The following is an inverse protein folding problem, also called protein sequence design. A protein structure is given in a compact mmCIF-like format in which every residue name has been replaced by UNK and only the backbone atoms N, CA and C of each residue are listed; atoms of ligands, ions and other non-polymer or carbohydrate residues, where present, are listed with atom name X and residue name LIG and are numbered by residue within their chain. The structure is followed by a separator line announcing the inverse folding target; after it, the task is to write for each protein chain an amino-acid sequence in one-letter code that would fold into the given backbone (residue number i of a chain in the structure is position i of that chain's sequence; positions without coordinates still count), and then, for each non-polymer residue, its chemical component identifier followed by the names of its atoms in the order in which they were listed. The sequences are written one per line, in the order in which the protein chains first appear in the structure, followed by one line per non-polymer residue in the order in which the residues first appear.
data_IF_576905900771
#
_entry.id   IF_576905900771
#
_cell.length_a   1.000
_cell.length_b   1.000
_cell.length_c   1.000
_cell.angle_alpha   90.00
_cell.angle_beta   90.00
_cell.angle_gamma   90.00
#
_symmetry.space_group_name_H-M   'P 1'
#
loop_
_entity.id
_entity.type
_entity.pdbx_description
1 polymer ?
#
# COMPACT_ATOMS: atom_id res chain seq x y z
N UNK A 1 58.14 1.02 -1.14
CA UNK A 1 58.95 -0.95 -0.87
C UNK A 1 57.22 -1.09 -0.68
N UNK A 2 56.86 -2.13 -1.82
CA UNK A 2 56.96 -3.24 -2.04
C UNK A 2 56.76 -4.61 -0.91
N UNK A 3 55.95 -5.44 -1.51
CA UNK A 3 55.31 -6.60 -1.29
C UNK A 3 53.73 -6.68 -0.94
N UNK A 4 53.61 -7.33 -1.75
CA UNK A 4 53.35 -8.29 -2.50
C UNK A 4 53.50 -9.75 -2.43
N UNK A 5 52.41 -10.64 -2.91
CA UNK A 5 51.87 -11.81 -2.63
C UNK A 5 51.50 -12.71 -1.97
N UNK A 6 50.78 -13.77 -1.73
CA UNK A 6 49.77 -14.90 -2.97
C UNK A 6 48.81 -14.88 -2.39
N UNK A 7 47.72 -15.02 -3.65
CA UNK A 7 47.35 -16.39 -4.94
C UNK A 7 46.36 -17.23 -4.46
N UNK A 8 45.30 -17.50 -4.66
CA UNK A 8 44.58 -18.33 -4.58
C UNK A 8 43.88 -18.32 -5.38
N UNK A 9 43.68 -19.53 -6.67
CA UNK A 9 43.93 -19.71 -8.30
C UNK A 9 42.68 -21.07 -8.41
N UNK A 10 41.32 -20.42 -8.81
CA UNK A 10 40.54 -22.00 -9.89
C UNK A 10 40.18 -22.81 -9.39
N UNK A 11 38.88 -22.95 -9.43
CA UNK A 11 38.25 -24.00 -10.23
C UNK A 11 36.85 -23.92 -10.56
N UNK A 12 36.90 -23.07 -11.74
CA UNK A 12 35.22 -23.20 -12.37
C UNK A 12 34.89 -25.10 -13.18
N UNK A 13 34.19 -25.78 -12.59
CA UNK A 13 33.00 -26.45 -13.45
C UNK A 13 31.87 -26.29 -13.46
N UNK A 14 31.71 -26.27 -14.88
CA UNK A 14 30.26 -25.89 -15.74
C UNK A 14 29.34 -27.40 -15.34
N UNK A 15 28.11 -27.48 -14.84
CA UNK A 15 27.29 -29.17 -15.50
C UNK A 15 25.66 -28.80 -15.22
N UNK A 16 25.31 -27.70 -16.08
CA UNK A 16 24.49 -27.78 -16.70
C UNK A 16 23.72 -29.46 -17.30
N UNK A 17 22.98 -29.82 -16.91
CA UNK A 17 22.03 -30.83 -17.30
C UNK A 17 20.49 -30.42 -17.25
N UNK A 18 20.09 -29.95 -18.71
CA UNK A 18 18.88 -30.35 -19.80
C UNK A 18 18.65 -31.31 -20.41
N UNK A 19 17.69 -32.32 -20.26
CA UNK A 19 17.53 -33.57 -21.06
C UNK A 19 16.08 -33.52 -21.08
N UNK A 20 16.06 -33.61 -22.03
CA UNK A 20 14.25 -33.49 -22.93
C UNK A 20 13.57 -34.45 -22.78
N UNK A 21 12.12 -34.66 -22.71
CA UNK A 21 11.47 -35.34 -23.65
C UNK A 21 10.26 -34.49 -23.55
N UNK A 22 10.20 -34.34 -25.09
CA UNK A 22 8.85 -34.31 -25.93
C UNK A 22 8.12 -35.94 -25.93
N UNK A 23 6.84 -35.78 -25.79
CA UNK A 23 6.83 -37.10 -27.15
C UNK A 23 4.98 -35.86 -28.40
N UNK A 24 5.26 -36.06 -29.23
CA UNK A 24 4.84 -35.53 -30.64
C UNK A 24 3.18 -36.46 -30.49
N UNK A 25 2.42 -36.29 -31.07
CA UNK A 25 1.34 -36.37 -31.92
C UNK A 25 -0.28 -36.89 -31.07
N UNK A 26 -1.71 -36.95 -31.50
CA UNK A 26 -1.53 -36.29 -32.36
C UNK A 26 -3.46 -36.83 -32.67
N UNK A 27 -3.94 -35.44 -33.58
CA UNK A 27 -5.29 -35.63 -34.35
C UNK A 27 -6.90 -35.83 -33.67
N UNK A 28 -7.61 -34.93 -34.37
CA UNK A 28 -8.90 -35.18 -34.40
C UNK A 28 -9.86 -33.88 -34.52
N UNK A 29 -9.99 -33.02 -35.46
CA UNK A 29 -10.64 -33.29 -36.22
C UNK A 29 -12.13 -32.62 -35.94
N UNK A 30 -13.14 -31.95 -36.79
CA UNK A 30 -15.07 -31.87 -36.28
C UNK A 30 -15.62 -30.79 -35.70
N UNK A 31 -15.81 -29.82 -35.89
CA UNK A 31 -17.23 -29.74 -35.15
C UNK A 31 -17.29 -27.97 -35.40
N UNK A 32 -17.79 -27.53 -36.43
CA UNK A 32 -18.18 -26.01 -36.80
C UNK A 32 -19.59 -25.48 -36.43
N UNK A 33 -19.62 -23.96 -35.74
CA UNK A 33 -20.61 -23.31 -35.42
C UNK A 33 -20.15 -22.04 -36.03
N UNK A 34 -21.23 -21.54 -36.09
CA UNK A 34 -21.31 -20.67 -37.53
C UNK A 34 -20.71 -19.23 -37.62
N UNK A 35 -20.26 -18.54 -38.76
CA UNK A 35 -20.33 -17.39 -38.69
C UNK A 35 -21.47 -16.36 -38.56
N UNK A 36 -20.85 -15.60 -37.96
CA UNK A 36 -22.10 -14.07 -37.01
C UNK A 36 -22.55 -14.06 -38.45
N UNK A 37 -23.88 -13.86 -38.49
CA UNK A 37 -24.87 -13.43 -39.74
C UNK A 37 -24.72 -11.81 -39.21
N UNK A 38 -24.13 -11.16 -40.26
CA UNK A 38 -24.70 -9.53 -40.58
C UNK A 38 -25.53 -9.41 -41.50
N UNK A 39 -26.34 -9.54 -40.81
CA UNK A 39 -27.51 -8.71 -41.10
C UNK A 39 -27.58 -6.96 -41.89
N UNK A 40 -27.48 -6.92 -43.12
CA UNK A 40 -27.22 -5.44 -43.50
C UNK A 40 -28.93 -5.06 -43.64
N UNK A 41 -29.34 -4.66 -42.40
CA UNK A 41 -30.70 -4.46 -42.35
C UNK A 41 -30.58 -2.83 -42.85
N UNK A 42 -31.08 -2.35 -44.32
CA UNK A 42 -31.14 -1.65 -44.93
C UNK A 42 -32.33 -0.51 -44.14
N UNK A 43 -31.78 0.41 -43.08
CA UNK A 43 -32.43 1.03 -42.29
C UNK A 43 -32.09 1.77 -41.95
N UNK A 44 -32.22 3.30 -42.04
CA UNK A 44 -32.12 4.76 -41.45
C UNK A 44 -31.08 4.68 -40.55
N UNK A 45 -30.08 5.09 -40.79
CA UNK A 45 -28.96 5.82 -40.56
C UNK A 45 -28.70 5.72 -39.10
N UNK A 46 -28.59 4.77 -38.61
CA UNK A 46 -27.56 4.09 -37.48
C UNK A 46 -26.75 4.66 -37.35
N UNK A 47 -26.24 6.33 -36.06
CA UNK A 47 -25.50 6.86 -36.23
C UNK A 47 -24.93 5.59 -34.97
N UNK A 48 -23.48 4.91 -35.29
CA UNK A 48 -22.68 3.92 -34.14
C UNK A 48 -21.93 5.31 -33.27
N UNK A 49 -22.28 5.71 -32.15
CA UNK A 49 -21.60 6.52 -31.60
C UNK A 49 -20.77 5.51 -30.70
N UNK A 50 -19.81 5.65 -31.59
CA UNK A 50 -18.04 5.16 -31.07
C UNK A 50 -18.13 6.32 -29.64
N UNK A 51 -18.38 5.07 -28.03
CA UNK A 51 -17.54 5.72 -27.02
C UNK A 51 -16.06 5.49 -27.04
N UNK A 52 -15.23 6.79 -27.07
CA UNK A 52 -14.11 6.81 -26.77
C UNK A 52 -14.13 7.12 -25.40
N UNK A 53 -13.55 5.90 -24.90
CA UNK A 53 -13.26 6.21 -23.80
C UNK A 53 -12.53 7.12 -23.45
N UNK A 54 -12.68 8.87 -23.08
CA UNK A 54 -11.77 9.52 -22.27
C UNK A 54 -10.87 9.40 -21.41
N UNK A 55 -9.43 9.35 -21.54
CA UNK A 55 -8.51 9.07 -20.80
C UNK A 55 -8.22 9.82 -19.80
N UNK A 56 -8.87 9.94 -18.82
CA UNK A 56 -8.88 11.45 -17.81
C UNK A 56 -7.33 11.62 -17.68
N UNK A 57 -7.16 13.04 -17.53
CA UNK A 57 -6.28 13.91 -17.42
C UNK A 57 -5.19 13.16 -15.93
N UNK A 58 -3.86 13.37 -15.65
CA UNK A 58 -3.38 12.99 -14.89
C UNK A 58 -3.90 13.83 -13.42
N UNK A 59 -3.89 14.72 -13.67
CA UNK A 59 -4.43 16.11 -12.62
C UNK A 59 -6.09 15.58 -12.41
N UNK A 60 -6.57 15.18 -13.72
CA UNK A 60 -8.11 14.44 -13.02
C UNK A 60 -8.10 13.33 -12.33
N UNK A 61 -6.87 12.50 -12.21
CA UNK A 61 -6.92 11.05 -11.60
C UNK A 61 -6.52 11.06 -10.55
N UNK A 62 -5.22 12.25 -9.87
CA UNK A 62 -4.71 12.51 -8.62
C UNK A 62 -6.23 13.39 -8.39
N UNK A 63 -7.00 14.15 -8.81
CA UNK A 63 -8.05 14.90 -7.58
C UNK A 63 -8.93 13.47 -7.46
N UNK A 64 -9.91 13.06 -8.52
CA UNK A 64 -10.47 11.76 -8.35
C UNK A 64 -9.59 10.57 -7.43
N UNK A 65 -8.54 10.27 -7.21
CA UNK A 65 -7.91 9.61 -6.14
C UNK A 65 -8.21 10.24 -4.62
N UNK A 66 -8.12 11.73 -4.27
CA UNK A 66 -8.25 12.27 -3.40
C UNK A 66 -9.50 12.55 -2.87
N UNK A 67 -10.63 12.44 -3.84
CA UNK A 67 -11.95 12.49 -3.46
C UNK A 67 -12.12 11.58 -2.93
N UNK A 68 -11.56 10.29 -4.01
CA UNK A 68 -11.75 8.85 -2.89
C UNK A 68 -11.42 8.23 -2.17
N UNK A 69 -10.36 8.69 -1.50
CA UNK A 69 -10.17 9.29 0.03
C UNK A 69 -10.45 9.69 0.95
N UNK A 70 -11.01 11.18 0.72
CA UNK A 70 -11.77 11.76 1.65
C UNK A 70 -13.64 11.34 1.75
N UNK A 71 -13.93 10.49 0.65
CA UNK A 71 -15.39 9.91 0.63
C UNK A 71 -14.84 8.88 1.69
N UNK A 72 -13.74 7.58 1.68
CA UNK A 72 -13.68 6.49 2.66
C UNK A 72 -13.84 7.18 3.78
N UNK A 73 -13.09 8.52 4.01
CA UNK A 73 -12.53 8.87 5.60
C UNK A 73 -14.46 9.23 6.14
N UNK A 74 -14.96 9.73 4.94
CA UNK A 74 -16.65 10.15 5.99
C UNK A 74 -17.45 9.01 5.91
N UNK A 75 -17.31 7.28 5.45
CA UNK A 75 -17.47 6.09 5.66
C UNK A 75 -17.56 5.87 7.29
N UNK A 76 -16.49 6.68 7.98
CA UNK A 76 -15.87 5.91 9.14
C UNK A 76 -16.30 7.42 10.30
N UNK A 77 -16.46 8.85 9.60
CA UNK A 77 -16.95 9.78 10.26
C UNK A 77 -18.01 9.34 11.50
N UNK A 78 -18.16 8.81 12.21
CA UNK A 78 -19.45 8.99 13.35
C UNK A 78 -18.13 7.90 14.73
N UNK A 79 -17.07 7.17 13.69
CA UNK A 79 -16.15 7.00 15.26
C UNK A 79 -14.81 7.91 14.85
N UNK A 80 -14.44 8.99 13.62
CA UNK A 80 -13.88 9.67 14.36
C UNK A 80 -13.84 11.22 14.55
N UNK A 81 -13.07 11.09 15.62
CA UNK A 81 -13.48 12.94 16.38
C UNK A 81 -13.44 13.99 15.56
N UNK A 82 -13.78 14.72 15.40
CA UNK A 82 -13.97 15.79 14.32
C UNK A 82 -12.47 16.40 14.05
N UNK A 83 -11.74 16.71 14.83
CA UNK A 83 -10.07 16.79 15.11
C UNK A 83 -9.42 16.16 14.16
N UNK A 84 -9.71 14.78 14.49
CA UNK A 84 -8.38 13.85 13.57
C UNK A 84 -9.31 14.08 12.12
N UNK A 85 -10.65 13.96 12.01
CA UNK A 85 -11.12 14.04 10.25
C UNK A 85 -10.54 15.22 9.45
N UNK A 86 -10.44 16.30 10.40
CA UNK A 86 -9.64 17.69 9.48
C UNK A 86 -8.42 17.21 8.84
N UNK A 87 -7.28 16.87 10.41
CA UNK A 87 -6.20 16.33 10.13
C UNK A 87 -5.80 15.53 8.93
N UNK A 88 -6.38 14.40 8.92
CA UNK A 88 -6.63 13.59 8.15
C UNK A 88 -7.05 14.10 6.14
N UNK A 89 -7.97 14.84 6.16
CA UNK A 89 -8.26 15.76 5.35
C UNK A 89 -7.10 16.64 4.57
N UNK A 90 -5.85 17.43 5.79
CA UNK A 90 -5.05 18.33 5.44
C UNK A 90 -3.55 17.57 5.04
N UNK A 91 -3.83 16.31 5.86
CA UNK A 91 -2.48 15.53 5.16
C UNK A 91 -2.67 15.07 4.27
N UNK A 92 -4.13 14.30 3.88
CA UNK A 92 -4.07 13.89 2.22
C UNK A 92 -3.47 14.65 1.36
N UNK A 93 -4.35 16.19 1.76
CA UNK A 93 -4.34 17.31 0.76
C UNK A 93 -2.97 17.78 0.58
N UNK A 94 -2.23 17.45 1.42
CA UNK A 94 -0.67 17.61 1.42
C UNK A 94 0.20 16.67 0.08
N UNK A 95 -0.43 15.55 1.05
CA UNK A 95 0.73 14.05 0.33
C UNK A 95 -0.01 13.44 -1.09
N UNK A 96 -1.15 14.36 -1.39
CA UNK A 96 -1.53 13.83 -2.84
C UNK A 96 -1.76 15.06 -3.43
N UNK A 97 -0.87 16.04 -4.01
CA UNK A 97 -1.07 16.82 -5.26
C UNK A 97 -0.23 16.84 -6.16
N UNK A 98 -0.93 17.45 -7.41
CA UNK A 98 -0.70 17.03 -8.77
C UNK A 98 1.14 17.63 -9.17
N UNK A 99 1.36 18.58 -8.22
CA UNK A 99 3.04 19.18 -7.84
C UNK A 99 4.29 18.49 -7.71
N UNK A 100 3.72 17.41 -6.85
CA UNK A 100 4.68 16.69 -6.04
C UNK A 100 4.66 15.02 -6.62
N UNK A 101 3.80 14.89 -7.70
CA UNK A 101 3.17 13.67 -8.42
C UNK A 101 3.80 13.43 -10.00
N UNK A 102 4.66 12.58 -9.99
CA UNK A 102 4.86 11.89 -11.37
C UNK A 102 3.72 10.94 -11.77
N UNK A 103 3.31 11.19 -13.60
CA UNK A 103 2.25 10.06 -14.02
C UNK A 103 2.63 8.71 -14.10
N UNK A 104 3.68 8.68 -13.69
CA UNK A 104 4.16 7.10 -13.64
C UNK A 104 3.69 6.37 -12.19
N UNK A 105 3.89 7.42 -10.87
CA UNK A 105 3.50 7.05 -9.68
C UNK A 105 2.27 6.34 -9.39
N UNK A 106 2.09 5.30 -8.65
CA UNK A 106 0.85 4.42 -8.19
C UNK A 106 0.21 4.94 -7.05
N UNK A 107 -0.96 5.73 -7.49
CA UNK A 107 -1.81 6.42 -6.75
C UNK A 107 -2.10 5.44 -5.94
N UNK A 108 -2.63 6.12 -4.41
CA UNK A 108 -3.40 5.11 -3.23
C UNK A 108 -4.13 4.27 -3.30
N UNK A 109 -3.79 3.04 -3.00
CA UNK A 109 -5.20 2.25 -2.79
C UNK A 109 -5.86 2.51 -2.05
N UNK A 110 -7.21 2.45 -2.16
CA UNK A 110 -8.50 3.05 -1.49
C UNK A 110 -8.39 2.43 0.08
N UNK A 111 -8.46 0.55 -0.36
CA UNK A 111 -8.22 -0.38 0.16
C UNK A 111 -7.56 -0.24 1.09
N UNK A 112 -6.46 -0.03 0.88
CA UNK A 112 -5.25 0.34 1.61
C UNK A 112 -5.64 1.05 2.67
N UNK A 113 -5.88 2.38 2.34
CA UNK A 113 -6.29 3.65 3.05
C UNK A 113 -7.90 2.97 4.07
N UNK A 114 -8.52 2.59 3.61
CA UNK A 114 -9.77 1.82 4.53
C UNK A 114 -9.01 1.29 5.12
N UNK A 115 -8.22 -0.24 5.15
CA UNK A 115 -7.53 -0.83 6.51
C UNK A 115 -6.80 0.49 7.57
N UNK A 116 -6.06 1.05 7.14
CA UNK A 116 -5.83 2.41 8.05
C UNK A 116 -6.59 2.90 8.96
N UNK A 117 -7.96 2.93 7.85
CA UNK A 117 -8.99 3.97 8.99
C UNK A 117 -9.84 2.62 9.70
N UNK A 118 -9.84 1.20 9.54
CA UNK A 118 -10.28 0.24 10.12
C UNK A 118 -9.03 0.51 11.45
N UNK A 119 -8.21 0.28 11.34
CA UNK A 119 -7.05 -0.12 12.34
C UNK A 119 -7.17 1.40 13.50
N UNK A 120 -7.37 2.66 12.86
CA UNK A 120 -7.67 3.90 13.70
C UNK A 120 -8.60 3.61 14.77
N UNK A 121 -9.92 3.33 14.04
CA UNK A 121 -11.03 2.77 14.53
C UNK A 121 -11.31 1.65 15.30
N UNK A 122 -10.59 0.57 15.44
CA UNK A 122 -10.18 -0.27 16.19
C UNK A 122 -9.06 -0.12 17.36
N UNK A 123 -8.23 0.55 17.13
CA UNK A 123 -7.26 0.82 18.39
C UNK A 123 -7.81 1.98 19.12
N UNK A 124 -8.24 3.07 18.32
CA UNK A 124 -9.02 4.42 19.23
C UNK A 124 -7.08 5.11 19.35
N UNK A 125 -6.57 5.17 18.45
CA UNK A 125 -5.20 5.17 18.63
C UNK A 125 -4.96 6.45 17.35
N UNK A 126 -5.16 7.84 17.76
CA UNK A 126 -4.98 8.71 17.34
C UNK A 126 -3.84 9.89 16.84
N UNK A 127 -2.80 8.81 17.59
CA UNK A 127 -1.29 9.28 17.95
C UNK A 127 -0.02 9.27 16.44
N UNK A 128 -0.53 9.22 15.32
CA UNK A 128 0.28 8.66 14.04
C UNK A 128 0.86 10.28 14.06
N UNK A 129 2.22 10.16 13.69
CA UNK A 129 3.10 11.69 13.41
C UNK A 129 2.89 12.00 11.43
N UNK A 130 3.16 10.89 10.79
CA UNK A 130 2.53 11.26 9.23
C UNK A 130 2.23 10.14 8.77
N UNK A 131 1.94 10.26 7.45
CA UNK A 131 1.20 9.22 6.43
C UNK A 131 1.61 9.38 5.15
N UNK A 132 1.94 8.91 4.37
CA UNK A 132 2.23 8.53 2.90
C UNK A 132 2.09 7.41 2.31
N UNK A 133 2.47 7.34 1.07
CA UNK A 133 2.26 6.82 -0.18
C UNK A 133 3.73 5.52 -0.70
N UNK A 134 3.12 4.11 -0.85
CA UNK A 134 4.73 3.10 -0.94
C UNK A 134 4.69 3.46 -2.24
N UNK A 135 5.96 2.40 -3.17
CA UNK A 135 5.67 2.35 -3.97
C UNK A 135 4.68 1.59 -4.98
N UNK A 136 4.04 0.96 -4.33
CA UNK A 136 2.71 0.21 -5.01
C UNK A 136 1.46 0.69 -4.09
N UNK A 137 1.37 1.65 -4.05
CA UNK A 137 0.23 2.52 -3.92
C UNK A 137 -0.22 1.92 -2.41
N UNK A 138 0.47 1.94 -1.54
CA UNK A 138 -0.09 1.37 -0.13
C UNK A 138 0.25 2.38 0.80
N UNK A 139 -0.93 2.51 1.59
CA UNK A 139 -0.65 3.45 2.91
C UNK A 139 0.33 3.23 3.86
N UNK A 140 1.53 4.28 3.97
CA UNK A 140 2.10 4.13 4.61
C UNK A 140 2.22 5.39 5.89
N UNK A 141 2.16 4.48 7.44
CA UNK A 141 1.46 5.83 8.50
C UNK A 141 3.15 5.62 9.31
N UNK A 142 3.65 6.35 10.13
CA UNK A 142 4.49 6.80 11.12
C UNK A 142 4.16 7.13 12.40
N UNK A 143 4.32 6.35 14.06
CA UNK A 143 3.76 7.12 14.52
C UNK A 143 5.97 7.27 15.34
N UNK A 144 5.94 8.51 16.01
CA UNK A 144 7.17 8.93 17.03
C UNK A 144 6.50 9.71 18.34
N UNK A 145 7.62 9.26 18.91
CA UNK A 145 7.71 9.32 20.34
C UNK A 145 9.38 9.58 20.74
N UNK A 146 9.44 10.01 21.99
CA UNK A 146 11.14 10.34 22.35
C UNK A 146 11.79 9.25 21.87
N UNK A 147 11.58 7.86 22.38
CA UNK A 147 12.49 6.62 22.20
C UNK A 147 11.86 5.35 21.48
N UNK A 148 10.99 5.80 20.39
CA UNK A 148 10.22 4.78 20.11
C UNK A 148 9.48 5.46 18.58
N UNK A 149 9.78 4.84 17.51
CA UNK A 149 9.14 4.58 15.93
C UNK A 149 8.78 4.24 15.85
N UNK A 150 7.76 4.13 15.40
CA UNK A 150 7.16 2.95 14.46
C UNK A 150 6.16 3.53 13.14
N UNK A 151 6.97 2.39 12.21
CA UNK A 151 6.25 2.94 10.88
C UNK A 151 5.17 1.36 9.89
N UNK A 152 4.25 1.28 9.65
CA UNK A 152 3.50 0.73 8.85
C UNK A 152 2.77 0.32 7.38
N UNK A 153 2.92 0.19 6.87
CA UNK A 153 2.19 -0.23 5.56
C UNK A 153 1.32 -0.92 5.81
N UNK A 154 -0.22 -0.61 5.33
CA UNK A 154 -1.11 -1.18 5.00
C UNK A 154 -1.77 -1.57 3.98
N UNK A 155 -1.73 -2.44 3.74
CA UNK A 155 -1.64 -3.84 2.63
C UNK A 155 -2.97 -3.88 2.15
N UNK A 156 -3.45 -4.36 1.18
CA UNK A 156 -5.05 -4.84 1.05
C UNK A 156 -5.03 -5.89 2.14
N UNK A 157 -6.46 -6.26 1.92
CA UNK A 157 -6.96 -7.53 2.47
C UNK A 157 -6.66 -7.47 4.04
N UNK A 158 -5.98 -6.06 4.37
CA UNK A 158 -6.09 -6.26 6.06
C UNK A 158 -4.65 -6.48 6.34
N UNK A 159 -3.87 -6.69 5.58
CA UNK A 159 -2.32 -7.32 5.97
C UNK A 159 -1.74 -5.89 5.99
N UNK A 160 -0.56 -5.82 7.12
CA UNK A 160 0.51 -4.75 7.46
C UNK A 160 1.63 -5.34 8.04
N UNK A 161 2.66 -5.00 7.11
CA UNK A 161 3.73 -5.30 7.39
C UNK A 161 4.45 -3.32 7.91
N UNK A 162 5.07 -4.02 8.93
CA UNK A 162 5.68 -2.85 10.17
C UNK A 162 7.26 -2.91 10.39
N UNK A 163 7.84 -1.58 10.78
CA UNK A 163 8.70 -1.78 11.62
C UNK A 163 8.52 -0.95 12.82
N UNK A 164 9.62 -1.31 14.16
CA UNK A 164 9.69 -0.52 15.29
C UNK A 164 11.47 -0.48 15.51
N UNK A 165 11.71 0.80 15.86
CA UNK A 165 13.27 1.39 16.42
C UNK A 165 12.80 1.53 18.31
N UNK A 166 13.45 1.06 18.82
CA UNK A 166 13.29 1.69 19.94
C UNK A 166 15.27 2.38 20.61
N UNK A 167 14.69 3.67 20.54
CA UNK A 167 16.00 4.34 21.34
C UNK A 167 16.41 3.68 22.75
N UNK A 168 17.74 3.76 22.97
CA UNK A 168 18.27 2.92 23.80
C UNK A 168 17.47 4.28 25.34
N UNK A 169 17.60 3.67 26.56
CA UNK A 169 16.92 5.33 27.35
C UNK A 169 18.83 5.38 28.25
N UNK A 170 19.37 4.64 28.55
CA UNK A 170 20.99 4.55 28.52
C UNK A 170 22.23 5.30 27.67
N UNK A 171 23.05 6.07 27.99
CA UNK A 171 23.56 6.50 26.98
C UNK A 171 25.14 5.13 26.65
N UNK A 172 25.02 3.94 25.79
CA UNK A 172 25.87 3.24 25.61
C UNK A 172 24.93 2.06 25.17
N UNK A 173 24.14 1.56 25.94
CA UNK A 173 23.12 0.63 25.21
C UNK A 173 22.78 1.03 22.93
N UNK A 174 22.54 0.03 22.43
CA UNK A 174 22.47 -0.34 21.48
C UNK A 174 20.92 0.02 21.18
N UNK A 175 20.49 0.56 20.21
CA UNK A 175 18.66 0.78 19.75
C UNK A 175 18.47 -0.94 19.24
N UNK A 176 17.30 -0.72 19.35
CA UNK A 176 16.59 -2.56 19.08
C UNK A 176 15.49 -2.21 18.01
N UNK A 177 15.52 -3.21 17.42
CA UNK A 177 14.75 -3.28 16.18
C UNK A 177 13.78 -4.29 15.83
N UNK A 178 12.52 -3.95 16.26
CA UNK A 178 11.49 -5.13 15.80
C UNK A 178 10.93 -4.83 14.36
N UNK A 179 10.13 -5.85 13.62
CA UNK A 179 10.10 -5.63 12.58
C UNK A 179 8.75 -6.94 12.70
N UNK A 180 7.90 -6.82 11.79
CA UNK A 180 6.81 -8.13 11.75
C UNK A 180 5.86 -7.86 10.63
N UNK A 181 5.09 -8.93 10.42
CA UNK A 181 3.87 -9.09 9.44
C UNK A 181 2.83 -9.40 9.87
N UNK A 182 1.77 -9.09 9.54
CA UNK A 182 0.26 -9.93 10.19
C UNK A 182 -0.79 -8.78 9.83
N UNK A 183 -1.83 -9.56 10.09
CA UNK A 183 -3.36 -8.70 10.18
C UNK A 183 -3.18 -7.64 10.93
N UNK A 184 -4.51 -6.65 11.09
CA UNK A 184 -4.82 -5.45 11.45
C UNK A 184 -4.85 -5.68 13.27
N UNK A 185 -5.62 -6.83 13.56
CA UNK A 185 -5.70 -6.95 14.82
C UNK A 185 -4.35 -7.41 14.95
N UNK A 186 -3.43 -8.31 14.83
CA UNK A 186 -2.16 -8.34 15.29
C UNK A 186 -1.51 -7.57 15.50
N UNK A 187 -1.25 -6.57 14.49
CA UNK A 187 -0.07 -5.11 14.42
C UNK A 187 -0.76 -4.43 15.33
N UNK A 188 -2.22 -4.42 15.87
CA UNK A 188 -2.61 -3.99 17.25
C UNK A 188 -2.32 -3.93 18.35
N UNK A 189 -1.92 -5.30 18.41
CA UNK A 189 -1.48 -6.15 19.58
C UNK A 189 -0.30 -5.70 19.88
N UNK A 190 0.83 -5.95 18.77
CA UNK A 190 2.00 -5.71 18.85
C UNK A 190 2.16 -4.09 19.16
N UNK A 191 1.70 -3.20 18.64
CA UNK A 191 1.73 -1.58 18.09
C UNK A 191 0.88 -1.27 19.92
N UNK A 192 0.08 -2.14 20.84
CA UNK A 192 0.31 -1.56 21.99
C UNK A 192 1.46 -1.43 22.89
N UNK A 193 2.76 -2.88 22.53
CA UNK A 193 3.70 -2.47 22.97
C UNK A 193 4.76 -1.40 23.25
N UNK A 194 4.38 -0.86 22.16
CA UNK A 194 5.12 0.49 21.69
C UNK A 194 4.41 1.75 21.83
N UNK A 195 3.59 1.38 21.53
CA UNK A 195 2.29 2.86 21.25
C UNK A 195 1.33 3.10 22.62
N UNK A 196 1.32 2.19 23.50
CA UNK A 196 0.50 2.04 24.92
C UNK A 196 1.47 2.68 25.73
N UNK A 197 1.39 3.76 25.89
CA UNK A 197 2.56 4.60 26.90
C UNK A 197 1.49 4.99 28.14
N UNK A 198 2.00 4.85 28.86
CA UNK A 198 0.95 5.37 30.76
C UNK A 198 -0.09 7.02 30.37
N UNK A 199 0.37 7.52 29.23
CA UNK A 199 -0.18 8.99 29.09
C UNK A 199 -1.63 8.35 28.26
N UNK A 200 -2.70 7.19 27.88
CA UNK A 200 -3.64 7.27 27.06
C UNK A 200 -4.85 7.59 27.97
N UNK A 201 -4.87 7.93 29.37
CA UNK A 201 -5.80 8.46 29.67
C UNK A 201 -5.49 9.25 30.15
N UNK A 202 -6.01 10.19 29.12
CA UNK A 202 -6.45 11.65 29.54
C UNK A 202 -7.81 11.82 30.23
N UNK A 203 -7.92 11.98 31.45
CA UNK A 203 -9.38 12.68 31.91
C UNK A 203 -10.27 12.62 31.36
N UNK A 204 -11.63 12.32 31.38
CA UNK A 204 -12.63 12.86 30.80
C UNK A 204 -13.20 12.74 32.51
N UNK A 205 -12.41 13.94 33.28
CA UNK A 205 -13.22 14.73 34.33
C UNK A 205 -14.30 15.80 33.96
N UNK A 206 -15.49 15.04 33.67
CA UNK A 206 -16.60 15.87 33.70
C UNK A 206 -16.75 16.98 35.01
N UNK A 207 -16.90 18.24 34.86
CA UNK A 207 -17.16 19.07 36.42
C UNK A 207 -19.12 18.63 36.64
#
# INVERSE_FOLDING_TARGET
MLGDLFVGTVADDSRFELTLDEPESASALVGRAPPASIQVSKGIGKTVRRFIPQQLSFEERIFDSLVNLKTAVATYAMHLPPEERHRIFERLDSVINAEDWHEEDPLPIVDSFKAFLQWLVFTNSFGWSSIGVSQEGTILVAWSRPHVAVTASFGPSGRVTWTARIEPREEGDEPDHAAGVGSLRSFAEHARLYLGGPGGHAGHEHP
#
